data_IF_565612656453
#
_entry.id   IF_565612656453
#
_cell.length_a   1.000
_cell.length_b   1.000
_cell.length_c   1.000
_cell.angle_alpha   90.00
_cell.angle_beta   90.00
_cell.angle_gamma   90.00
#
_symmetry.space_group_name_H-M   'P 1'
#
loop_
_entity.id
_entity.type
_entity.pdbx_description
1 polymer ?
#
# COMPACT_ATOMS: atom_id res chain seq x y z
N UNK A 1 -38.32 -28.23 -31.30
CA UNK A 1 -38.32 -29.36 -30.25
C UNK A 1 -37.73 -28.76 -28.62
N UNK A 2 -38.24 -28.58 -27.61
CA UNK A 2 -38.80 -28.47 -26.87
C UNK A 2 -37.40 -28.78 -25.84
N UNK A 3 -36.72 -27.73 -25.55
CA UNK A 3 -35.12 -28.09 -24.37
C UNK A 3 -35.82 -28.21 -22.80
N UNK A 4 -36.31 -29.05 -22.58
CA UNK A 4 -36.75 -29.33 -21.30
C UNK A 4 -35.31 -29.58 -20.66
N UNK A 5 -34.69 -28.60 -20.15
CA UNK A 5 -33.48 -28.40 -18.47
C UNK A 5 -34.28 -28.17 -17.93
N UNK A 6 -34.81 -29.07 -17.06
CA UNK A 6 -35.36 -29.56 -15.75
C UNK A 6 -34.02 -28.96 -14.96
N UNK A 7 -33.88 -28.07 -14.65
CA UNK A 7 -33.04 -27.24 -13.35
C UNK A 7 -33.44 -28.37 -12.28
N UNK A 8 -32.35 -29.03 -12.00
CA UNK A 8 -32.43 -29.95 -10.57
C UNK A 8 -32.08 -28.84 -9.57
N UNK A 9 -33.09 -27.91 -8.97
CA UNK A 9 -33.56 -26.91 -8.00
C UNK A 9 -33.09 -27.30 -6.44
N UNK A 10 -31.73 -27.86 -6.36
CA UNK A 10 -31.52 -27.76 -5.52
C UNK A 10 -29.58 -27.34 -4.99
N UNK A 11 -29.58 -27.53 -3.61
CA UNK A 11 -27.92 -26.82 -3.63
C UNK A 11 -27.01 -27.36 -4.21
N UNK A 12 -25.96 -27.19 -4.34
CA UNK A 12 -24.59 -27.86 -5.17
C UNK A 12 -24.08 -28.71 -4.19
N UNK A 13 -23.98 -30.29 -5.00
CA UNK A 13 -23.57 -31.24 -3.86
C UNK A 13 -22.41 -31.32 -3.27
N UNK A 14 -22.41 -31.17 -2.05
CA UNK A 14 -20.54 -31.40 -1.19
C UNK A 14 -19.74 -32.11 -1.66
N UNK A 15 -18.31 -32.06 -1.55
CA UNK A 15 -17.44 -32.74 -2.08
C UNK A 15 -17.29 -34.42 -1.67
N UNK A 16 -17.78 -34.74 -0.39
CA UNK A 16 -18.67 -35.91 -0.14
C UNK A 16 -19.50 -36.61 -0.93
N UNK A 17 -20.49 -36.13 -1.51
CA UNK A 17 -21.66 -36.38 -2.62
C UNK A 17 -20.97 -36.97 -3.82
N UNK A 18 -20.03 -35.54 -4.17
CA UNK A 18 -19.45 -35.64 -5.37
C UNK A 18 -18.18 -36.97 -5.42
N UNK A 19 -17.86 -37.25 -4.34
CA UNK A 19 -16.84 -38.55 -3.96
C UNK A 19 -17.64 -39.76 -4.09
N UNK A 20 -18.61 -39.95 -3.49
CA UNK A 20 -19.42 -41.05 -3.13
C UNK A 20 -20.21 -41.46 -4.88
N UNK A 21 -20.56 -40.60 -5.53
CA UNK A 21 -20.51 -40.32 -7.25
C UNK A 21 -19.89 -41.15 -7.65
N UNK A 22 -18.85 -40.71 -7.56
CA UNK A 22 -17.64 -41.14 -8.27
C UNK A 22 -17.48 -42.65 -8.46
N UNK A 23 -17.27 -42.81 -6.81
CA UNK A 23 -17.30 -44.66 -6.29
C UNK A 23 -18.46 -45.52 -7.02
N UNK A 24 -19.66 -44.69 -6.98
CA UNK A 24 -20.76 -45.44 -7.74
C UNK A 24 -20.47 -45.49 -9.54
N UNK A 25 -20.19 -44.91 -10.14
CA UNK A 25 -19.73 -44.60 -11.62
C UNK A 25 -18.97 -45.56 -11.65
N UNK A 26 -17.51 -45.60 -10.88
CA UNK A 26 -17.09 -46.50 -10.71
C UNK A 26 -17.15 -47.98 -10.52
N UNK A 27 -17.78 -48.20 -10.02
CA UNK A 27 -18.53 -49.60 -9.86
C UNK A 27 -19.44 -50.21 -11.04
N UNK A 28 -20.34 -49.27 -11.54
CA UNK A 28 -21.00 -49.45 -12.73
C UNK A 28 -20.00 -49.19 -14.03
N UNK A 29 -19.18 -48.70 -14.62
CA UNK A 29 -18.14 -49.07 -15.51
C UNK A 29 -17.46 -50.12 -15.43
N UNK A 30 -17.04 -51.45 -14.40
CA UNK A 30 -16.87 -52.04 -13.80
C UNK A 30 -17.90 -53.50 -14.21
N UNK A 31 -18.77 -53.21 -13.13
CA UNK A 31 -20.17 -53.82 -13.84
C UNK A 31 -21.34 -53.08 -14.15
N UNK A 32 -22.21 -53.09 -15.45
CA UNK A 32 -22.95 -52.53 -16.37
C UNK A 32 -24.13 -53.16 -15.62
N UNK A 33 -24.24 -54.48 -15.15
CA UNK A 33 -25.31 -55.52 -14.85
C UNK A 33 -25.94 -54.41 -13.75
N UNK A 34 -25.27 -53.69 -13.12
CA UNK A 34 -26.01 -52.94 -11.95
C UNK A 34 -27.03 -51.95 -12.37
N UNK A 35 -27.24 -51.49 -13.62
CA UNK A 35 -28.10 -50.64 -14.61
C UNK A 35 -29.74 -51.36 -15.15
N UNK A 36 -29.52 -52.65 -14.20
CA UNK A 36 -30.59 -53.28 -14.63
C UNK A 36 -31.60 -53.30 -13.05
N UNK A 37 -31.05 -52.25 -11.98
CA UNK A 37 -31.99 -52.42 -10.79
C UNK A 37 -32.60 -50.34 -11.41
N UNK A 38 -32.62 -50.00 -11.89
CA UNK A 38 -33.12 -49.29 -12.34
C UNK A 38 -33.69 -48.73 -13.09
N UNK A 39 -34.63 -47.67 -13.30
CA UNK A 39 -35.78 -47.69 -14.88
C UNK A 39 -35.00 -47.13 -15.51
N UNK A 40 -35.53 -47.49 -17.28
CA UNK A 40 -35.39 -46.99 -18.66
C UNK A 40 -34.97 -46.16 -18.45
N UNK A 41 -36.04 -44.74 -17.65
CA UNK A 41 -35.84 -43.14 -17.66
C UNK A 41 -34.74 -43.13 -17.26
N UNK A 42 -34.49 -43.41 -15.98
CA UNK A 42 -33.49 -42.74 -15.24
C UNK A 42 -31.76 -43.93 -15.61
N UNK A 43 -32.20 -44.88 -16.46
CA UNK A 43 -30.73 -45.22 -16.75
C UNK A 43 -30.36 -44.23 -18.00
N UNK A 44 -31.67 -43.44 -18.82
CA UNK A 44 -31.01 -42.83 -19.74
C UNK A 44 -30.59 -41.32 -19.20
N UNK A 45 -31.31 -41.02 -18.40
CA UNK A 45 -30.11 -39.85 -17.77
C UNK A 45 -29.00 -39.90 -17.20
N UNK A 46 -28.31 -41.08 -16.72
CA UNK A 46 -27.23 -41.59 -15.74
C UNK A 46 -26.09 -41.67 -17.23
N UNK A 47 -26.60 -42.15 -17.96
CA UNK A 47 -25.42 -42.27 -19.47
C UNK A 47 -25.44 -40.78 -20.35
N UNK A 48 -26.69 -40.06 -20.39
CA UNK A 48 -26.72 -38.81 -21.24
C UNK A 48 -26.43 -37.60 -20.05
N UNK A 49 -26.05 -37.57 -19.08
CA UNK A 49 -25.12 -36.92 -17.36
C UNK A 49 -23.81 -37.21 -17.42
N UNK A 50 -23.66 -38.47 -17.53
CA UNK A 50 -22.16 -38.99 -17.92
C UNK A 50 -21.31 -38.37 -19.45
N UNK A 51 -21.87 -38.57 -20.63
CA UNK A 51 -21.76 -38.38 -21.29
C UNK A 51 -21.28 -36.30 -21.34
N UNK A 52 -22.24 -35.68 -20.69
CA UNK A 52 -21.76 -34.11 -20.89
C UNK A 52 -21.18 -34.00 -19.60
N UNK A 53 -21.19 -34.75 -18.93
CA UNK A 53 -19.19 -34.74 -18.23
C UNK A 53 -18.18 -35.31 -18.93
N UNK A 54 -18.48 -36.03 -19.26
CA UNK A 54 -16.94 -36.60 -20.31
C UNK A 54 -16.86 -35.55 -21.86
N UNK A 55 -17.65 -35.29 -21.94
CA UNK A 55 -17.44 -34.24 -23.37
C UNK A 55 -18.59 -32.60 -22.79
N UNK A 56 -17.85 -32.10 -22.46
CA UNK A 56 -18.47 -30.96 -22.35
C UNK A 56 -18.59 -29.80 -23.17
N UNK A 57 -19.68 -28.75 -23.86
CA UNK A 57 -19.38 -27.70 -24.28
C UNK A 57 -18.23 -26.13 -23.74
N UNK A 58 -18.47 -25.84 -25.08
CA UNK A 58 -16.94 -24.82 -24.90
C UNK A 58 -17.72 -23.95 -23.90
N UNK A 59 -18.58 -23.57 -23.24
CA UNK A 59 -19.44 -22.59 -22.28
C UNK A 59 -19.03 -23.49 -20.58
N UNK A 60 -19.23 -24.52 -20.91
CA UNK A 60 -19.05 -25.37 -19.98
C UNK A 60 -17.65 -25.99 -19.39
N UNK A 61 -16.65 -25.55 -20.02
CA UNK A 61 -15.55 -25.34 -20.13
C UNK A 61 -14.37 -24.24 -19.39
N UNK A 62 -15.14 -22.94 -20.03
CA UNK A 62 -14.94 -22.13 -19.62
C UNK A 62 -15.27 -21.66 -18.19
N UNK A 63 -16.75 -22.31 -17.87
CA UNK A 63 -17.14 -21.85 -16.46
C UNK A 63 -16.26 -22.53 -15.68
N UNK A 64 -15.69 -23.95 -15.72
CA UNK A 64 -14.88 -24.71 -15.14
C UNK A 64 -13.70 -24.13 -14.87
N UNK A 65 -12.75 -23.45 -15.79
CA UNK A 65 -11.17 -22.83 -15.40
C UNK A 65 -11.92 -21.43 -15.26
N UNK A 66 -12.84 -20.79 -15.05
CA UNK A 66 -13.30 -19.14 -14.50
C UNK A 66 -13.42 -19.92 -13.07
N UNK A 67 -13.95 -21.04 -12.62
CA UNK A 67 -14.53 -20.99 -11.39
C UNK A 67 -12.87 -21.31 -10.18
N UNK A 68 -11.97 -22.14 -11.26
CA UNK A 68 -10.83 -22.26 -10.79
C UNK A 68 -9.87 -21.08 -10.82
N UNK A 69 -9.86 -20.26 -11.85
CA UNK A 69 -9.31 -19.15 -11.00
C UNK A 69 -9.98 -18.17 -10.45
N UNK A 70 -11.45 -18.62 -10.31
CA UNK A 70 -12.32 -17.24 -8.51
C UNK A 70 -11.42 -18.24 -7.29
N UNK A 71 -11.45 -19.12 -7.57
CA UNK A 71 -10.65 -20.10 -6.32
C UNK A 71 -9.22 -19.72 -6.28
N UNK A 72 -8.53 -19.52 -6.87
CA UNK A 72 -6.99 -19.09 -6.86
C UNK A 72 -6.46 -17.87 -6.46
N UNK A 73 -7.86 -17.00 -7.02
CA UNK A 73 -8.02 -15.47 -6.65
C UNK A 73 -8.12 -15.47 -4.91
N UNK A 74 -9.05 -16.19 -4.77
CA UNK A 74 -9.73 -15.85 -3.56
C UNK A 74 -8.93 -16.13 -2.27
N UNK A 75 -7.67 -17.68 -2.86
CA UNK A 75 -7.03 -17.91 -1.66
C UNK A 75 -5.65 -17.02 -1.91
N UNK A 76 -5.14 -16.49 -2.93
CA UNK A 76 -4.58 -15.37 -2.90
C UNK A 76 -5.05 -14.28 -1.82
N UNK A 77 -6.09 -13.44 -2.48
CA UNK A 77 -6.63 -12.68 -1.27
C UNK A 77 -6.27 -12.91 -0.14
N UNK A 78 -6.96 -14.47 0.13
CA UNK A 78 -6.83 -14.43 1.88
C UNK A 78 -5.38 -13.89 2.36
N UNK A 79 -4.07 -14.88 1.23
CA UNK A 79 -2.85 -14.77 1.75
C UNK A 79 -2.69 -13.09 2.32
N UNK A 80 -3.12 -12.37 0.66
CA UNK A 80 -2.83 -11.15 0.63
C UNK A 80 -3.74 -10.19 2.36
N UNK A 81 -4.77 -10.63 2.69
CA UNK A 81 -5.39 -9.72 4.29
C UNK A 81 -4.72 -10.57 4.73
N UNK A 82 -3.78 -11.55 5.32
CA UNK A 82 -3.40 -11.88 6.36
C UNK A 82 -2.15 -11.47 6.54
N UNK A 83 -1.20 -11.21 5.22
CA UNK A 83 -0.29 -10.36 4.96
C UNK A 83 -0.51 -9.03 5.39
N UNK A 84 -1.55 -7.90 4.96
CA UNK A 84 -1.79 -6.96 5.64
C UNK A 84 -2.34 -6.41 7.23
N UNK A 85 -2.53 -7.80 7.94
CA UNK A 85 -2.48 -7.76 8.95
C UNK A 85 -0.87 -7.26 9.91
N UNK A 86 0.66 -8.44 9.21
CA UNK A 86 1.72 -8.27 9.15
C UNK A 86 2.44 -6.70 9.24
N UNK A 87 1.70 -6.19 7.81
CA UNK A 87 2.14 -5.09 7.61
C UNK A 87 1.64 -3.27 8.58
N UNK A 88 0.12 -3.66 9.15
CA UNK A 88 0.03 -2.90 9.59
C UNK A 88 0.83 -2.57 10.83
N UNK A 89 1.75 -3.73 11.64
CA UNK A 89 2.54 -3.36 12.50
C UNK A 89 3.74 -2.79 12.13
N UNK A 90 4.16 -2.40 10.91
CA UNK A 90 4.69 -1.19 10.60
C UNK A 90 5.18 0.09 10.98
N UNK A 91 6.31 0.23 11.37
CA UNK A 91 6.40 1.65 12.21
C UNK A 91 5.48 2.98 11.19
N UNK A 92 6.28 2.69 9.77
CA UNK A 92 5.37 3.68 8.92
C UNK A 92 3.70 3.42 8.92
N UNK A 93 3.44 3.03 9.29
CA UNK A 93 1.59 2.61 9.75
C UNK A 93 1.27 2.76 10.50
N UNK A 94 1.63 2.45 12.24
CA UNK A 94 1.66 2.82 13.09
C UNK A 94 1.93 3.97 13.84
N UNK A 95 3.13 4.89 13.33
CA UNK A 95 3.51 5.79 13.48
C UNK A 95 2.27 6.84 13.58
N UNK A 96 1.86 7.54 14.69
CA UNK A 96 0.88 8.25 14.24
C UNK A 96 0.76 9.79 13.43
N UNK A 97 -0.13 9.19 12.49
CA UNK A 97 -0.15 10.27 11.45
C UNK A 97 -0.05 11.70 11.87
N UNK A 98 0.88 12.35 11.23
CA UNK A 98 0.93 14.22 12.22
C UNK A 98 -0.26 14.71 11.74
N UNK A 99 -1.21 14.05 11.49
CA UNK A 99 -3.03 14.21 11.55
C UNK A 99 -3.36 15.06 12.98
N UNK A 100 -3.12 13.96 13.94
CA UNK A 100 -2.74 14.55 15.12
C UNK A 100 -1.88 15.16 15.68
N UNK A 101 -2.21 17.02 15.30
CA UNK A 101 -1.11 17.84 15.41
C UNK A 101 -1.25 17.89 17.09
N UNK A 102 -0.20 17.82 17.64
CA UNK A 102 -0.11 18.01 19.31
C UNK A 102 -0.57 18.94 19.24
N UNK A 103 -1.71 19.69 20.46
CA UNK A 103 -1.71 21.07 21.28
C UNK A 103 -1.10 21.14 21.42
N UNK A 104 -0.47 22.30 21.62
CA UNK A 104 1.03 23.06 22.40
C UNK A 104 0.45 22.92 23.70
N UNK A 105 1.26 21.98 25.00
CA UNK A 105 1.41 21.58 25.71
C UNK A 105 2.79 21.48 26.31
N UNK A 106 2.75 22.41 27.29
CA UNK A 106 4.52 22.38 28.06
C UNK A 106 4.35 21.22 28.79
N UNK A 107 5.37 20.56 28.55
CA UNK A 107 5.72 19.75 29.62
C UNK A 107 5.88 19.61 31.02
N UNK A 108 4.93 19.01 31.84
CA UNK A 108 5.17 18.99 33.14
C UNK A 108 6.76 18.59 33.38
N UNK A 109 7.57 18.84 34.32
CA UNK A 109 9.33 18.04 34.59
C UNK A 109 8.44 16.48 35.12
N UNK A 110 8.73 15.34 33.98
CA UNK A 110 8.94 13.90 34.02
C UNK A 110 9.77 13.34 33.88
N UNK A 111 10.45 13.00 34.65
CA UNK A 111 11.09 11.72 34.07
C UNK A 111 11.03 10.76 33.69
N UNK A 112 11.54 10.82 31.95
CA UNK A 112 11.30 10.03 30.54
C UNK A 112 11.59 8.60 31.67
N UNK A 113 10.64 7.75 32.11
CA UNK A 113 11.12 6.50 32.20
C UNK A 113 10.49 5.86 30.15
N UNK A 114 11.53 5.21 29.68
CA UNK A 114 11.07 4.81 28.76
C UNK A 114 10.59 4.15 28.43
N UNK A 115 9.93 3.73 27.71
CA UNK A 115 8.98 2.79 27.11
C UNK A 115 9.47 1.31 27.14
N UNK A 116 8.96 0.42 27.91
CA UNK A 116 9.61 -1.05 28.03
C UNK A 116 10.55 -1.32 27.27
N UNK A 117 11.93 -1.65 27.26
CA UNK A 117 12.77 -1.95 25.80
C UNK A 117 11.82 -3.29 25.57
N UNK A 118 11.14 -3.82 24.05
CA UNK A 118 10.64 -4.86 23.77
C UNK A 118 12.32 -5.35 23.69
N UNK A 119 12.86 -6.63 23.77
CA UNK A 119 14.19 -6.93 23.46
C UNK A 119 13.57 -7.52 21.52
N UNK A 120 13.64 -6.45 20.92
CA UNK A 120 14.20 -6.62 19.35
C UNK A 120 15.02 -7.16 19.21
N UNK A 121 15.09 -8.80 18.44
CA UNK A 121 16.05 -9.14 17.66
C UNK A 121 15.86 -10.24 16.82
N UNK A 122 16.26 -10.51 16.11
CA UNK A 122 17.39 -10.20 15.11
C UNK A 122 16.86 -10.25 13.51
N UNK A 123 17.19 -9.13 12.21
CA UNK A 123 17.66 -8.05 12.89
C UNK A 123 16.61 -6.74 12.75
N UNK A 124 16.37 -6.07 12.94
CA UNK A 124 15.16 -4.79 12.23
C UNK A 124 14.09 -5.52 11.01
N UNK A 125 13.53 -6.60 11.75
CA UNK A 125 12.73 -7.37 10.32
C UNK A 125 11.25 -7.89 11.48
N UNK A 126 10.02 -7.57 11.33
CA UNK A 126 9.04 -8.16 11.93
C UNK A 126 8.85 -9.60 11.52
N UNK A 127 8.14 -9.69 10.32
CA UNK A 127 7.97 -10.99 9.77
C UNK A 127 7.99 -11.38 8.27
N UNK A 128 7.81 -12.60 7.80
CA UNK A 128 7.87 -12.87 6.38
C UNK A 128 6.53 -12.56 5.37
N UNK A 129 6.18 -12.54 4.40
CA UNK A 129 4.80 -12.48 3.94
C UNK A 129 4.78 -14.00 3.06
N UNK A 130 3.22 -14.11 3.10
CA UNK A 130 3.07 -15.03 2.36
C UNK A 130 3.40 -15.21 1.07
N UNK A 131 2.75 -13.68 0.08
CA UNK A 131 2.95 -13.25 -0.87
C UNK A 131 3.85 -12.32 -1.00
N UNK A 132 4.87 -12.14 -1.82
CA UNK A 132 6.17 -11.46 -1.73
C UNK A 132 5.41 -10.64 -3.00
N UNK A 133 6.44 -8.89 -2.10
CA UNK A 133 5.94 -7.67 -2.66
C UNK A 133 7.57 -7.35 -3.61
N UNK A 134 6.98 -6.31 -4.45
CA UNK A 134 7.83 -5.82 -5.28
C UNK A 134 8.06 -4.03 -4.86
N UNK A 135 9.71 -4.00 -4.32
CA UNK A 135 10.05 -3.49 -3.44
C UNK A 135 10.18 -1.94 -4.19
N UNK A 136 9.98 -0.85 -3.56
CA UNK A 136 9.61 0.93 -4.12
C UNK A 136 10.91 1.14 -4.76
N UNK A 137 11.93 0.61 -4.35
CA UNK A 137 12.93 1.73 -4.76
C UNK A 137 13.74 0.68 -6.19
N UNK A 138 14.67 -0.16 -5.75
CA UNK A 138 15.18 -1.27 -6.57
C UNK A 138 13.97 -1.89 -7.63
N UNK A 139 13.01 -2.28 -7.28
CA UNK A 139 11.69 -3.02 -8.05
C UNK A 139 12.06 -4.39 -7.41
N UNK A 140 13.00 -4.98 -6.88
CA UNK A 140 13.21 -6.79 -6.67
C UNK A 140 11.97 -7.07 -5.68
N UNK A 141 11.33 -8.03 -6.23
CA UNK A 141 10.92 -9.08 -5.26
C UNK A 141 11.14 -9.23 -3.34
N UNK A 142 10.57 -9.19 -2.40
CA UNK A 142 11.07 -9.18 -1.44
C UNK A 142 9.73 -9.80 -0.22
N UNK A 143 9.79 -10.34 0.71
CA UNK A 143 9.05 -11.01 1.68
C UNK A 143 9.16 -11.04 2.93
N UNK A 144 10.37 -10.92 3.43
CA UNK A 144 10.91 -10.10 4.71
C UNK A 144 10.91 -8.63 4.83
N UNK A 145 9.64 -8.19 5.92
CA UNK A 145 8.95 -7.32 6.45
C UNK A 145 10.02 -6.39 7.13
N UNK A 146 10.75 -5.43 7.09
CA UNK A 146 11.48 -4.34 7.77
C UNK A 146 10.33 -3.77 8.39
N UNK A 147 11.10 -3.80 10.22
CA UNK A 147 10.23 -2.94 11.42
C UNK A 147 9.68 -1.88 11.11
N UNK A 148 10.08 -0.96 10.22
CA UNK A 148 9.47 0.45 10.08
C UNK A 148 8.58 0.77 8.44
N UNK A 149 9.77 -0.19 7.53
CA UNK A 149 9.26 0.14 5.61
C UNK A 149 8.31 -1.03 5.63
N UNK A 150 7.14 -0.96 5.12
CA UNK A 150 6.18 -1.89 4.51
C UNK A 150 6.62 -1.96 2.87
N UNK A 151 7.06 -0.81 2.30
CA UNK A 151 7.21 -1.14 0.74
C UNK A 151 8.80 -1.24 0.60
N UNK A 152 9.88 -1.80 1.24
CA UNK A 152 11.17 -2.04 1.05
C UNK A 152 11.82 -3.10 0.99
N UNK A 153 12.26 -3.90 0.47
CA UNK A 153 13.09 -4.98 0.65
C UNK A 153 13.67 -4.40 1.72
N UNK A 154 15.02 -5.87 2.59
CA UNK A 154 15.73 -5.61 3.44
C UNK A 154 16.66 -4.52 2.97
N UNK A 155 17.73 -4.52 1.78
CA UNK A 155 18.86 -3.73 1.98
C UNK A 155 18.67 -2.17 1.74
N UNK A 156 17.20 -2.15 0.80
CA UNK A 156 16.36 -0.62 0.79
C UNK A 156 16.45 -0.22 1.75
N UNK A 157 15.88 -1.00 2.92
CA UNK A 157 14.77 -0.55 3.76
C UNK A 157 16.21 -0.33 4.96
N UNK A 158 16.97 -1.14 5.18
CA UNK A 158 18.72 -0.85 6.28
C UNK A 158 19.23 0.11 5.46
N UNK A 159 19.72 0.05 4.90
CA UNK A 159 20.13 1.89 4.02
C UNK A 159 19.22 2.72 4.40
N UNK A 160 17.53 3.01 4.22
CA UNK A 160 16.79 4.13 4.35
C UNK A 160 16.81 4.24 5.73
N UNK A 161 17.14 3.45 6.82
CA UNK A 161 17.22 3.32 8.29
C UNK A 161 17.92 4.32 8.73
N UNK A 162 19.29 3.79 8.38
CA UNK A 162 20.79 4.72 8.31
C UNK A 162 21.03 5.68 8.28
N UNK A 163 20.23 6.31 6.86
CA UNK A 163 20.34 7.62 6.74
C UNK A 163 19.15 8.06 7.41
N UNK A 164 18.52 7.85 8.14
CA UNK A 164 17.35 8.54 8.91
C UNK A 164 17.53 9.47 10.33
N UNK A 165 19.16 9.12 10.55
CA UNK A 165 19.85 9.30 12.08
C UNK A 165 21.23 10.16 11.61
N UNK A 166 21.44 10.47 10.13
CA UNK A 166 22.08 11.24 9.82
C UNK A 166 22.14 12.42 9.84
N UNK A 167 22.84 13.47 10.33
CA UNK A 167 23.41 14.70 10.63
C UNK A 167 24.58 15.12 9.84
N UNK A 168 24.22 16.55 9.90
CA UNK A 168 25.00 17.56 8.66
C UNK A 168 25.15 18.57 9.38
N UNK A 169 26.14 19.29 9.37
CA UNK A 169 26.07 20.86 9.52
C UNK A 169 26.25 21.89 8.31
N UNK A 170 24.50 22.52 8.53
CA UNK A 170 24.18 23.10 6.81
C UNK A 170 24.71 24.50 7.06
N UNK A 171 25.06 24.87 8.12
CA UNK A 171 25.90 26.73 8.32
C UNK A 171 26.45 27.44 7.07
N UNK A 172 26.10 28.38 6.86
CA UNK A 172 26.30 29.08 5.63
C UNK A 172 25.77 29.05 4.41
N UNK A 173 25.40 27.73 4.07
CA UNK A 173 24.34 26.83 3.23
C UNK A 173 23.12 27.95 2.96
N UNK A 174 22.70 27.81 1.39
CA UNK A 174 21.69 28.59 1.20
C UNK A 174 20.48 27.31 0.56
N UNK A 175 19.24 27.08 0.60
CA UNK A 175 18.41 26.27 0.26
C UNK A 175 17.22 26.85 -0.35
N UNK A 176 16.95 26.29 -1.22
CA UNK A 176 14.88 26.57 -1.48
C UNK A 176 14.50 24.94 -1.63
N UNK A 177 13.31 24.97 -0.58
CA UNK A 177 12.24 23.97 -0.51
C UNK A 177 11.03 24.25 -1.19
N UNK A 178 10.26 23.47 -1.49
CA UNK A 178 9.46 23.60 -2.56
C UNK A 178 8.54 22.13 -1.40
N UNK A 179 7.42 22.77 -0.98
CA UNK A 179 5.90 21.79 -0.65
C UNK A 179 6.46 21.79 0.23
N UNK A 180 7.03 23.19 0.99
CA UNK A 180 7.42 23.11 2.71
C UNK A 180 5.74 22.93 3.92
N UNK A 181 5.26 22.55 3.48
CA UNK A 181 3.65 22.74 4.45
C UNK A 181 3.24 21.79 4.90
N UNK A 182 3.69 20.69 4.36
CA UNK A 182 2.64 19.38 5.01
C UNK A 182 3.90 18.22 4.89
N UNK A 183 4.34 17.27 5.95
CA UNK A 183 5.25 16.27 6.11
C UNK A 183 6.32 16.64 5.53
N UNK A 184 7.14 15.72 6.50
CA UNK A 184 8.70 15.25 6.06
C UNK A 184 9.89 17.20 6.32
N UNK A 185 9.05 17.88 5.68
CA UNK A 185 9.89 19.32 5.89
C UNK A 185 9.31 20.19 7.50
N UNK A 186 8.91 19.59 8.21
CA UNK A 186 7.68 19.95 9.38
C UNK A 186 8.65 19.22 10.43
N UNK A 187 9.58 18.07 10.25
CA UNK A 187 10.03 17.00 11.08
C UNK A 187 11.46 17.48 11.61
N UNK A 188 12.03 18.29 11.03
CA UNK A 188 13.44 18.54 11.25
C UNK A 188 13.87 19.99 11.16
N UNK A 189 13.75 21.10 11.42
CA UNK A 189 14.06 22.52 11.47
C UNK A 189 15.75 22.12 11.15
N UNK A 190 16.66 21.48 11.97
CA UNK A 190 18.22 21.51 12.19
C UNK A 190 18.53 21.38 10.69
N UNK A 191 18.37 21.24 10.13
CA UNK A 191 19.33 20.76 8.56
C UNK A 191 18.89 21.69 7.31
N UNK A 192 18.20 22.92 7.71
CA UNK A 192 18.02 23.58 6.35
C UNK A 192 18.27 25.66 6.63
N UNK A 193 19.01 26.16 6.10
CA UNK A 193 18.73 27.42 6.56
C UNK A 193 18.31 27.98 4.91
N UNK A 194 17.11 28.59 5.41
CA UNK A 194 16.14 29.00 4.23
C UNK A 194 15.49 27.83 3.54
N UNK A 195 14.03 27.99 4.33
CA UNK A 195 12.72 26.96 3.84
C UNK A 195 12.18 28.44 3.30
N UNK A 196 11.80 27.37 2.02
CA UNK A 196 10.82 28.12 1.57
C UNK A 196 9.48 27.01 1.47
N UNK A 197 7.99 27.74 1.29
CA UNK A 197 6.95 26.83 1.27
C UNK A 197 5.85 27.26 0.20
N UNK A 198 5.26 26.58 -0.27
CA UNK A 198 4.19 26.55 -1.30
C UNK A 198 3.43 25.77 -1.10
N UNK A 199 2.32 26.68 -1.63
CA UNK A 199 0.69 25.89 -2.15
C UNK A 199 0.09 27.02 -2.71
N UNK A 200 -1.71 26.10 -3.22
CA UNK A 200 -2.50 27.19 -3.55
C UNK A 200 -3.55 27.97 -2.61
N UNK A 201 -4.25 29.10 -2.94
CA UNK A 201 -5.01 29.90 -2.56
C UNK A 201 -5.01 29.97 -0.72
N UNK A 202 -4.69 31.30 -0.53
CA UNK A 202 -4.94 32.48 0.80
C UNK A 202 -5.33 31.39 1.72
N UNK A 203 -4.79 31.26 2.84
CA UNK A 203 -3.83 31.83 3.77
C UNK A 203 -2.13 31.37 3.62
N UNK A 204 -2.05 29.99 2.70
CA UNK A 204 -1.05 29.42 2.90
C UNK A 204 0.44 29.58 3.71
N UNK A 205 0.81 30.92 2.76
CA UNK A 205 2.44 31.36 3.92
C UNK A 205 2.39 32.06 5.09
N UNK A 206 0.74 31.79 5.26
CA UNK A 206 0.83 32.65 6.88
C UNK A 206 0.26 31.41 7.99
N UNK A 207 0.07 30.57 7.04
CA UNK A 207 0.06 28.99 8.13
C UNK A 207 1.31 28.12 8.19
N UNK A 208 2.06 28.48 6.69
CA UNK A 208 3.64 27.90 6.64
C UNK A 208 4.23 28.66 7.95
N UNK A 209 3.70 30.05 7.73
CA UNK A 209 4.76 30.78 8.78
C UNK A 209 4.31 30.44 10.47
N UNK A 210 3.55 30.38 10.50
CA UNK A 210 2.76 30.16 12.10
C UNK A 210 3.13 29.28 12.26
N UNK A 211 3.39 27.60 11.66
CA UNK A 211 4.04 26.28 12.15
C UNK A 211 5.29 26.45 12.00
N UNK A 212 6.16 27.18 11.83
CA UNK A 212 7.50 27.24 11.29
C UNK A 212 7.89 28.04 12.88
N UNK A 213 7.47 29.36 13.32
CA UNK A 213 7.65 29.89 14.39
C UNK A 213 6.92 29.09 15.54
N UNK A 214 5.97 28.12 15.70
CA UNK A 214 5.56 27.24 16.66
C UNK A 214 6.71 26.31 17.39
N UNK A 215 7.53 25.58 16.49
CA UNK A 215 8.56 24.80 16.64
C UNK A 215 9.77 25.63 17.76
N UNK A 216 9.81 24.54 18.71
CA UNK A 216 10.48 25.06 19.72
C UNK A 216 11.93 25.80 19.62
N UNK A 217 12.50 25.21 18.74
CA UNK A 217 13.85 25.65 18.13
C UNK A 217 14.16 26.89 17.28
N UNK A 218 12.63 27.56 16.59
CA UNK A 218 12.55 28.55 16.03
C UNK A 218 13.07 29.77 15.96
N UNK A 219 13.63 30.25 17.11
CA UNK A 219 14.56 31.01 17.74
C UNK A 219 15.81 31.26 17.07
N UNK A 220 16.25 29.93 16.69
CA UNK A 220 17.73 29.73 16.13
C UNK A 220 17.79 29.87 14.52
N UNK A 221 16.50 29.90 13.75
CA UNK A 221 16.66 29.25 12.75
C UNK A 221 15.85 30.28 12.16
N UNK A 222 14.37 31.43 12.45
CA UNK A 222 13.51 32.00 11.96
C UNK A 222 14.27 33.28 11.38
N UNK A 223 14.93 33.53 11.78
CA UNK A 223 15.46 35.01 10.76
C UNK A 223 15.81 35.05 9.74
N UNK A 224 16.66 33.15 9.41
CA UNK A 224 16.67 33.11 8.22
C UNK A 224 15.74 32.32 7.22
N UNK A 225 14.47 32.27 7.96
CA UNK A 225 13.86 31.95 6.81
C UNK A 225 13.06 32.63 6.17
N UNK A 226 12.69 32.16 4.82
CA UNK A 226 11.71 33.27 3.90
C UNK A 226 11.12 32.52 3.31
N UNK A 227 9.40 32.46 3.96
CA UNK A 227 8.11 31.93 3.06
C UNK A 227 7.68 32.59 2.65
N UNK A 228 7.30 32.08 0.82
CA UNK A 228 7.08 33.00 0.03
C UNK A 228 6.03 31.91 -1.19
N UNK A 229 4.77 32.64 -1.15
CA UNK A 229 3.83 32.10 -2.07
C UNK A 229 3.72 31.80 -3.75
N UNK A 230 3.82 30.75 -3.46
CA UNK A 230 4.48 29.86 -4.72
C UNK A 230 3.35 28.84 -5.75
N UNK A 231 3.35 28.80 -6.89
CA UNK A 231 2.33 28.28 -7.64
C UNK A 231 2.96 27.46 -9.32
N UNK A 232 3.42 26.51 -8.54
CA UNK A 232 4.27 25.90 -9.83
C UNK A 232 3.31 25.64 -11.09
N UNK A 233 2.31 25.79 -11.01
CA UNK A 233 1.16 25.71 -11.97
C UNK A 233 1.10 26.58 -13.13
N UNK A 234 1.47 27.55 -12.35
CA UNK A 234 1.98 28.87 -13.35
C UNK A 234 3.05 29.07 -14.31
N UNK A 235 3.60 28.41 -14.98
CA UNK A 235 4.76 28.73 -15.58
C UNK A 235 5.23 29.72 -16.00
N UNK A 236 4.07 31.27 -16.29
CA UNK A 236 4.68 32.54 -16.45
C UNK A 236 5.25 33.28 -15.11
N UNK A 237 5.32 32.75 -13.65
CA UNK A 237 5.54 33.51 -12.85
C UNK A 237 6.69 33.49 -12.53
N UNK A 238 8.14 33.20 -13.62
CA UNK A 238 9.42 33.06 -14.23
C UNK A 238 10.39 33.89 -13.30
N UNK A 239 9.68 35.14 -12.57
CA UNK A 239 10.42 36.00 -11.57
C UNK A 239 10.64 35.89 -10.37
N UNK A 240 10.08 34.46 -9.52
CA UNK A 240 10.36 33.54 -8.61
C UNK A 240 11.98 33.71 -8.58
N UNK A 241 12.78 32.59 -9.84
CA UNK A 241 13.46 32.25 -10.16
C UNK A 241 14.52 33.45 -10.34
N UNK A 242 14.20 34.41 -9.94
CA UNK A 242 14.71 36.00 -9.54
C UNK A 242 14.79 36.65 -8.83
N UNK A 243 14.94 36.33 -7.03
CA UNK A 243 15.04 36.97 -6.30
C UNK A 243 15.52 37.99 -6.64
N UNK A 244 15.29 39.54 -5.69
CA UNK A 244 15.28 40.85 -5.27
C UNK A 244 16.98 40.85 -5.22
N UNK A 245 17.93 41.45 -5.72
CA UNK A 245 19.13 41.54 -5.32
C UNK A 245 19.20 41.63 -3.57
N UNK A 246 20.55 40.96 -2.83
CA UNK A 246 20.70 40.78 -1.91
C UNK A 246 19.86 40.03 -0.56
N UNK A 247 18.90 39.83 -1.59
CA UNK A 247 18.05 38.64 -0.30
C UNK A 247 17.91 36.72 -0.58
N UNK A 248 18.63 36.15 -1.04
CA UNK A 248 19.59 34.66 -1.53
C UNK A 248 21.27 35.30 -2.33
N UNK A 249 22.01 35.28 -1.28
CA UNK A 249 23.69 35.39 -2.21
C UNK A 249 24.35 34.23 -3.23
N UNK A 250 23.87 33.03 -3.01
CA UNK A 250 24.34 31.70 -3.81
C UNK A 250 22.47 31.00 -3.13
N UNK A 251 22.41 29.98 -4.26
CA UNK A 251 21.76 29.00 -4.18
C UNK A 251 22.54 27.67 -4.00
N UNK A 252 22.52 27.03 -3.06
CA UNK A 252 23.71 25.88 -2.54
C UNK A 252 22.69 24.52 -2.96
N UNK A 253 21.05 24.30 -2.56
CA UNK A 253 20.85 23.15 -2.69
C UNK A 253 19.16 23.88 -3.16
N UNK A 254 18.41 22.74 -4.32
CA UNK A 254 17.47 22.65 -4.62
C UNK A 254 16.41 21.61 -3.92
N UNK A 255 15.72 21.56 -3.25
CA UNK A 255 14.61 20.32 -2.47
C UNK A 255 13.41 20.36 -3.30
N UNK A 256 12.87 19.89 -4.40
CA UNK A 256 11.52 19.79 -5.00
C UNK A 256 10.86 18.58 -4.10
N UNK A 257 10.09 19.03 -2.90
CA UNK A 257 9.62 18.36 -2.25
C UNK A 257 7.96 18.44 -3.00
N UNK A 258 7.59 19.48 -3.74
CA UNK A 258 5.98 20.17 -3.84
C UNK A 258 5.54 19.18 -4.74
N UNK A 259 4.72 18.31 -4.16
CA UNK A 259 3.63 17.69 -5.14
C UNK A 259 2.17 17.68 -5.18
N UNK A 260 1.49 17.25 -6.12
CA UNK A 260 -0.15 17.58 -6.17
C UNK A 260 -0.65 16.16 -6.24
N UNK A 261 -1.62 15.92 -4.91
CA UNK A 261 -2.26 14.47 -4.93
C UNK A 261 -3.13 14.69 -5.82
N UNK A 262 -3.08 13.37 -6.38
CA UNK A 262 -3.45 13.00 -7.87
C UNK A 262 -4.90 11.89 -7.22
N UNK A 263 -6.00 12.40 -7.51
CA UNK A 263 -7.22 11.81 -6.92
C UNK A 263 -6.99 11.04 -8.15
N UNK A 264 -6.95 9.71 -8.05
CA UNK A 264 -7.16 8.32 -8.63
C UNK A 264 -8.55 8.06 -8.97
N UNK A 265 -9.50 8.23 -9.98
CA UNK A 265 -10.66 8.17 -10.57
C UNK A 265 -10.67 6.23 -10.05
N UNK A 266 -12.08 6.07 -8.85
CA UNK A 266 -12.25 4.74 -9.11
C UNK A 266 -12.24 4.05 -10.54
N UNK A 267 -11.25 2.98 -10.31
CA UNK A 267 -10.86 2.05 -11.68
C UNK A 267 -10.06 2.45 -12.53
N UNK A 268 -9.01 2.72 -12.49
CA UNK A 268 -7.82 3.68 -12.99
C UNK A 268 -7.02 2.66 -12.77
N UNK A 269 -7.18 1.10 -14.07
CA UNK A 269 -5.80 0.05 -13.84
C UNK A 269 -4.09 0.41 -14.52
N UNK A 270 -3.32 0.47 -13.75
CA UNK A 270 -2.03 0.85 -14.18
C UNK A 270 -1.31 0.50 -15.41
N UNK A 271 -1.44 1.06 -16.26
CA UNK A 271 -0.49 1.83 -17.35
C UNK A 271 0.62 1.39 -17.11
#
# INVERSE_FOLDING_TARGET
MEDSTDAIGGPPPTEAALLAAIDVIEQVALDRGLLAQVSEKDRKRIIQASERIARPDRKSRKRLLRAFKHREQKDLAEQKAADELKLALTGIRTAPSSRHFKQPCPPEPFETELPPAAEWNRENFIDRLDVARSCYICKGDFDWVHFFYDALCPDCAEFNWERREQTVDLSGRYAVLTGGRVKMATTRPETAPGRLSRHRHHPVPRDAATRFTSEEDSSDWSTRLQVHGLDLRNTQRRGFCRPPPGTLPRLDFLINNACQTVRRLRGSTRT
#
